data_IF_490257569154
#
_entry.id   IF_490257569154
#
_cell.length_a   1.000
_cell.length_b   1.000
_cell.length_c   1.000
_cell.angle_alpha   90.00
_cell.angle_beta   90.00
_cell.angle_gamma   90.00
#
_symmetry.space_group_name_H-M   'P 1'
#
loop_
_entity.id
_entity.type
_entity.pdbx_description
1 polymer ?
#
# COMPACT_ATOMS: atom_id res chain seq x y z
N UNK A 1 -8.40 22.01 0.61
CA UNK A 1 -6.74 21.70 0.12
C UNK A 1 -6.45 20.94 -1.05
N UNK A 2 -6.10 21.60 -1.95
CA UNK A 2 -5.69 20.38 -2.91
C UNK A 2 -5.12 19.39 -2.46
N UNK A 3 -5.21 18.45 -3.08
CA UNK A 3 -4.45 17.20 -2.93
C UNK A 3 -3.26 16.71 -3.02
N UNK A 4 -2.50 18.19 -3.99
CA UNK A 4 -1.29 18.22 -4.47
C UNK A 4 -0.07 18.55 -3.21
N UNK A 5 -1.01 19.83 -2.67
CA UNK A 5 -0.03 20.39 -1.71
C UNK A 5 0.13 19.01 -0.40
N UNK A 6 -0.71 18.40 -0.37
CA UNK A 6 -0.62 17.19 0.80
C UNK A 6 -0.18 16.14 0.27
N UNK A 7 0.44 15.73 -0.93
CA UNK A 7 1.42 14.64 -1.45
C UNK A 7 3.06 14.78 -1.02
N UNK A 8 3.18 16.75 -1.26
CA UNK A 8 4.36 16.99 -1.10
C UNK A 8 4.66 16.64 0.27
N UNK A 9 4.05 17.28 1.11
CA UNK A 9 4.05 17.19 2.77
C UNK A 9 4.18 15.65 3.20
N UNK A 10 3.60 14.75 2.92
CA UNK A 10 3.09 13.24 3.72
C UNK A 10 4.18 12.54 3.90
N UNK A 11 5.78 12.77 3.07
CA UNK A 11 6.83 12.07 3.65
C UNK A 11 7.10 12.68 4.74
N UNK A 12 7.06 13.89 4.95
CA UNK A 12 7.48 14.13 5.85
C UNK A 12 6.44 13.99 7.30
N UNK A 13 5.56 14.04 7.42
CA UNK A 13 4.10 13.52 8.29
C UNK A 13 4.46 11.97 8.39
N UNK A 14 4.67 11.62 7.52
CA UNK A 14 4.99 9.71 7.47
C UNK A 14 6.35 9.29 7.92
N UNK A 15 7.47 10.62 8.43
CA UNK A 15 8.64 10.41 8.48
C UNK A 15 9.62 9.36 9.85
N UNK A 16 8.39 8.93 10.70
CA UNK A 16 7.87 7.80 11.71
C UNK A 16 7.85 6.61 11.61
N UNK A 17 7.58 6.59 9.93
CA UNK A 17 7.36 5.49 9.20
C UNK A 17 8.26 4.63 8.61
N UNK A 18 8.77 3.20 9.62
CA UNK A 18 10.48 2.56 9.42
C UNK A 18 9.70 1.78 8.31
N UNK A 19 9.87 2.34 6.75
CA UNK A 19 9.71 1.52 5.72
C UNK A 19 10.68 0.28 5.46
N UNK A 20 11.94 0.47 6.05
CA UNK A 20 12.65 -0.68 5.69
C UNK A 20 12.42 -1.90 6.79
N UNK A 21 12.28 -1.29 8.16
CA UNK A 21 11.14 -2.22 9.08
C UNK A 21 10.50 -3.24 8.37
N UNK A 22 9.54 -2.14 8.02
CA UNK A 22 8.10 -3.12 7.22
C UNK A 22 8.35 -4.08 6.41
N UNK A 23 9.05 -2.84 5.48
CA UNK A 23 9.29 -4.03 4.21
C UNK A 23 9.96 -5.47 4.45
N UNK A 24 11.30 -5.24 5.53
CA UNK A 24 11.69 -6.70 5.95
C UNK A 24 10.57 -7.43 6.38
N UNK A 25 9.48 -6.94 7.76
CA UNK A 25 8.59 -7.36 8.32
C UNK A 25 7.51 -8.43 6.70
N UNK A 26 7.24 -7.85 6.02
CA UNK A 26 6.41 -8.10 4.79
C UNK A 26 6.81 -9.34 4.53
N UNK A 27 8.71 -9.17 4.07
CA UNK A 27 9.44 -10.51 3.26
C UNK A 27 9.53 -11.78 4.42
N UNK A 28 9.32 -11.09 5.62
CA UNK A 28 9.95 -12.59 6.38
C UNK A 28 8.30 -13.43 6.49
N UNK A 29 7.30 -11.92 6.48
CA UNK A 29 5.97 -12.74 6.64
C UNK A 29 5.70 -13.86 5.44
N UNK A 30 5.65 -13.28 4.48
CA UNK A 30 5.79 -14.24 3.06
C UNK A 30 6.85 -15.46 3.15
N UNK A 31 7.99 -15.48 3.70
CA UNK A 31 8.83 -16.56 3.99
C UNK A 31 8.25 -17.23 4.82
N UNK A 32 7.41 -16.94 6.24
CA UNK A 32 6.61 -17.63 7.12
C UNK A 32 5.35 -18.46 6.23
N UNK A 33 4.73 -18.28 5.27
CA UNK A 33 4.11 -19.41 4.40
C UNK A 33 4.93 -20.03 3.78
N UNK A 34 5.87 -20.06 3.19
CA UNK A 34 6.92 -20.89 2.78
C UNK A 34 6.18 -20.12 1.55
N UNK A 35 6.44 -19.34 0.91
CA UNK A 35 5.69 -18.98 -0.43
C UNK A 35 7.45 -17.86 -1.15
N UNK A 36 7.27 -17.64 -1.98
CA UNK A 36 8.12 -16.46 -2.59
C UNK A 36 6.86 -15.29 -2.87
N UNK A 37 7.71 -14.18 -3.05
CA UNK A 37 6.43 -13.03 -3.28
C UNK A 37 6.01 -13.04 -5.14
N UNK A 38 6.88 -13.24 -5.55
CA UNK A 38 6.12 -13.55 -6.83
C UNK A 38 5.82 -11.76 -7.62
N UNK A 39 5.11 -11.85 -8.72
CA UNK A 39 4.90 -10.32 -9.06
C UNK A 39 3.57 -9.93 -8.07
N UNK A 40 4.28 -8.85 -7.20
CA UNK A 40 3.79 -8.32 -6.36
C UNK A 40 2.66 -7.02 -6.59
N UNK A 41 1.64 -6.84 -6.05
CA UNK A 41 1.02 -5.15 -6.18
C UNK A 41 0.97 -4.55 -4.81
N UNK A 42 1.58 -3.57 -4.71
CA UNK A 42 1.61 -2.35 -3.72
C UNK A 42 0.12 -1.66 -3.91
N UNK A 43 -0.95 -2.22 -3.18
CA UNK A 43 -2.41 -1.24 -3.59
C UNK A 43 -2.49 -0.35 -2.62
N UNK A 44 -2.64 0.75 -2.73
CA UNK A 44 -3.02 1.86 -2.10
C UNK A 44 -1.68 2.58 -1.63
N UNK A 45 -0.52 2.40 -2.69
CA UNK A 45 0.92 2.73 -2.30
C UNK A 45 1.05 4.43 -2.49
N UNK A 46 0.59 5.16 -2.23
CA UNK A 46 0.58 6.33 -1.76
C UNK A 46 1.89 6.54 -2.73
N UNK A 47 2.47 7.62 -2.03
CA UNK A 47 3.96 8.03 -2.41
C UNK A 47 4.74 7.36 -2.52
N UNK A 48 4.47 5.75 -2.90
CA UNK A 48 5.82 4.73 -3.31
C UNK A 48 6.75 4.57 -2.19
N UNK A 49 6.76 5.33 -1.09
CA UNK A 49 8.28 4.80 -0.25
C UNK A 49 8.27 3.06 0.07
N UNK A 50 7.06 2.39 0.29
CA UNK A 50 7.30 0.92 0.82
C UNK A 50 7.87 0.06 -0.83
N UNK A 51 6.61 0.51 -1.92
CA UNK A 51 6.86 0.31 -3.22
C UNK A 51 8.27 0.31 -3.52
N UNK A 52 8.89 1.30 -3.50
CA UNK A 52 10.58 1.36 -3.88
C UNK A 52 11.53 1.14 -2.75
N UNK A 53 11.26 0.75 -1.58
CA UNK A 53 12.05 -0.08 -0.66
C UNK A 53 11.63 -1.78 -1.03
N UNK A 54 10.64 -2.32 -0.96
CA UNK A 54 10.70 -3.83 -1.74
C UNK A 54 11.29 -3.83 -2.75
N UNK A 55 11.01 -2.76 -3.56
CA UNK A 55 11.40 -2.97 -5.54
C UNK A 55 13.86 -2.86 -4.85
N UNK A 56 14.17 -2.54 -4.04
CA UNK A 56 15.49 -2.26 -3.82
C UNK A 56 15.48 -3.65 -3.34
N UNK A 57 15.20 -4.10 -2.71
CA UNK A 57 15.05 -5.59 -1.94
C UNK A 57 14.98 -6.92 -3.12
N UNK A 58 14.75 -6.80 -4.35
CA UNK A 58 14.76 -7.47 -5.81
C UNK A 58 13.08 -7.77 -5.44
N UNK A 59 12.25 -7.18 -4.87
CA UNK A 59 10.76 -7.58 -5.66
C UNK A 59 10.00 -7.40 -6.94
N UNK A 60 9.34 -7.96 -7.52
CA UNK A 60 8.83 -8.15 -8.86
C UNK A 60 7.59 -6.69 -8.77
N UNK A 61 7.80 -5.54 -8.23
CA UNK A 61 6.48 -5.13 -7.89
C UNK A 61 6.03 -3.64 -8.62
N UNK A 62 4.76 -3.81 -8.77
CA UNK A 62 4.02 -2.20 -9.12
C UNK A 62 3.22 -1.83 -7.76
N UNK A 63 3.10 -0.18 -8.09
CA UNK A 63 1.86 0.24 -7.26
C UNK A 63 0.38 0.86 -7.85
N UNK A 64 -0.29 0.97 -7.32
CA UNK A 64 -1.90 1.34 -7.34
C UNK A 64 -1.95 2.09 -5.84
N UNK A 65 -2.59 3.33 -6.70
CA UNK A 65 -3.12 4.52 -5.92
C UNK A 65 -3.97 5.08 -6.81
N UNK A 66 -4.78 4.93 -5.97
CA UNK A 66 -6.61 6.43 -6.60
C UNK A 66 -5.86 7.72 -6.68
N UNK A 67 -4.61 8.29 -6.22
CA UNK A 67 -4.15 9.55 -6.61
C UNK A 67 -3.52 9.60 -7.27
N UNK A 68 -3.45 10.23 -8.32
CA UNK A 68 -2.51 10.86 -9.09
C UNK A 68 -1.21 11.82 -8.58
N UNK A 69 -1.77 12.60 -7.51
CA UNK A 69 -0.35 13.26 -7.20
C UNK A 69 0.28 12.57 -6.10
N UNK A 70 -0.44 11.34 -5.79
CA UNK A 70 0.58 10.39 -4.81
C UNK A 70 1.91 9.81 -5.65
N UNK A 71 1.26 9.32 -6.71
CA UNK A 71 1.53 8.64 -7.74
C UNK A 71 2.49 9.47 -8.36
N UNK A 72 3.04 10.85 -8.84
CA UNK A 72 3.71 11.93 -9.45
C UNK A 72 4.46 11.21 -8.37
N UNK A 73 4.52 11.88 -6.54
CA UNK A 73 5.62 11.74 -6.18
C UNK A 73 6.42 10.32 -5.83
N UNK A 74 5.64 9.37 -5.86
CA UNK A 74 6.20 8.23 -6.10
C UNK A 74 7.19 8.01 -7.86
N UNK A 75 6.75 8.58 -8.29
CA UNK A 75 7.45 8.91 -9.67
C UNK A 75 8.84 9.52 -9.73
N UNK A 76 8.96 10.41 -8.76
CA UNK A 76 9.91 11.38 -8.38
C UNK A 76 11.11 10.78 -7.70
N UNK A 77 10.37 9.90 -7.03
CA UNK A 77 11.63 8.95 -5.92
C UNK A 77 12.32 8.29 -6.42
N UNK A 78 11.66 7.63 -7.62
CA UNK A 78 12.74 6.49 -8.36
C UNK A 78 13.46 7.26 -9.02
N UNK A 79 14.80 6.45 -8.77
CA UNK A 79 16.23 6.73 -9.88
C UNK A 79 16.16 6.58 -11.65
N UNK A 80 16.52 7.21 -12.48
CA UNK A 80 16.53 6.73 -13.70
C UNK A 80 16.79 5.17 -13.89
N UNK A 81 17.25 4.55 -13.13
CA UNK A 81 17.77 2.99 -13.27
C UNK A 81 16.47 2.11 -12.58
N UNK A 82 15.14 2.44 -11.92
CA UNK A 82 14.43 2.16 -11.18
C UNK A 82 13.51 2.49 -11.82
N UNK A 83 12.64 1.04 -12.84
CA UNK A 83 11.43 1.13 -13.59
C UNK A 83 10.39 0.47 -12.60
N UNK A 84 9.86 0.99 -11.70
CA UNK A 84 8.12 0.51 -11.39
C UNK A 84 7.53 1.01 -11.91
N UNK A 85 5.91 0.70 -11.87
CA UNK A 85 5.22 1.06 -12.81
C UNK A 85 3.95 1.41 -11.62
N UNK A 86 3.40 2.01 -11.60
CA UNK A 86 2.55 3.05 -11.03
C UNK A 86 1.40 2.98 -12.11
N UNK A 87 0.06 2.89 -11.72
CA UNK A 87 -1.00 2.67 -12.11
C UNK A 87 -2.29 3.09 -11.07
N UNK A 88 -3.06 4.36 -11.81
CA UNK A 88 -3.92 5.06 -10.71
C UNK A 88 -5.68 4.57 -11.27
N UNK A 89 -5.66 3.91 -9.91
CA UNK A 89 -7.06 3.31 -10.03
C UNK A 89 -7.09 3.18 -8.74
N UNK A 90 -8.67 3.44 -8.58
CA UNK A 90 -9.62 2.98 -6.87
C UNK A 90 -9.08 1.69 -6.47
N UNK A 91 -8.95 1.24 -5.83
CA UNK A 91 -8.54 -0.19 -5.32
C UNK A 91 -9.85 -1.03 -5.69
N UNK A 92 -11.43 -0.63 -5.22
CA UNK A 92 -12.58 -1.13 -5.45
C UNK A 92 -13.14 -1.11 -6.67
N UNK A 93 -12.44 -0.43 -7.62
CA UNK A 93 -12.27 -0.63 -8.90
C UNK A 93 -11.10 -1.52 -9.77
N UNK A 94 -9.89 -2.08 -9.06
CA UNK A 94 -9.36 -2.63 -9.35
C UNK A 94 -9.69 -3.14 -10.54
N UNK A 95 -8.27 -3.23 -11.72
CA UNK A 95 -8.81 -4.15 -13.03
C UNK A 95 -7.04 -4.14 -13.30
N UNK A 96 -6.84 -5.53 -13.50
CA UNK A 96 -4.74 -5.54 -13.79
C UNK A 96 -5.61 -6.66 -15.09
N UNK A 97 -4.10 -6.95 -15.90
CA UNK A 97 -3.71 -7.09 -16.94
C UNK A 97 -3.78 -8.56 -16.73
N UNK A 98 -3.03 -9.40 -15.96
CA UNK A 98 -2.87 -10.48 -15.28
C UNK A 98 -2.97 -10.47 -14.18
N UNK A 99 -2.61 -11.97 -13.83
CA UNK A 99 -2.86 -12.51 -12.42
C UNK A 99 -1.64 -11.92 -11.42
N UNK A 100 -1.25 -11.85 -10.06
CA UNK A 100 -0.56 -11.08 -9.25
C UNK A 100 -0.42 -12.57 -7.81
N UNK A 101 0.69 -12.75 -7.72
CA UNK A 101 1.32 -13.74 -6.49
C UNK A 101 1.11 -12.57 -4.87
N UNK A 102 1.46 -11.84 -4.69
CA UNK A 102 1.00 -11.09 -3.63
C UNK A 102 0.30 -10.07 -3.88
N UNK A 103 -0.32 -9.46 -3.08
CA UNK A 103 -0.91 -8.41 -2.62
C UNK A 103 -0.93 -7.32 -1.51
N UNK A 104 -0.12 -6.57 -1.67
CA UNK A 104 0.19 -5.43 0.23
C UNK A 104 -0.60 -4.61 -0.19
N UNK A 105 -1.67 -4.30 1.02
CA UNK A 105 -2.31 -2.95 1.38
C UNK A 105 -2.31 -2.40 3.07
N UNK A 106 -0.92 -2.04 3.01
CA UNK A 106 -0.64 -1.28 4.66
C UNK A 106 -0.62 0.05 4.39
N UNK A 107 -0.42 0.70 5.64
CA UNK A 107 -0.64 1.54 6.45
C UNK A 107 -2.55 2.10 6.47
N UNK A 108 -3.08 1.37 6.85
CA UNK A 108 -4.28 1.24 7.13
C UNK A 108 -4.96 1.52 6.41
N UNK A 109 -4.71 1.32 4.91
CA UNK A 109 -5.38 1.86 3.58
C UNK A 109 -6.98 1.52 3.75
N UNK A 110 -6.91 0.54 4.00
CA UNK A 110 -8.55 -0.36 3.98
C UNK A 110 -8.95 0.41 4.85
N UNK A 111 -9.11 1.22 5.52
CA UNK A 111 -9.87 2.16 6.86
C UNK A 111 -10.42 2.96 6.23
N UNK A 112 -9.65 3.47 4.96
CA UNK A 112 -10.23 4.62 4.01
C UNK A 112 -11.36 4.73 3.24
N UNK A 113 -11.77 3.10 3.66
CA UNK A 113 -12.97 2.85 2.44
C UNK A 113 -13.84 2.93 3.64
N UNK A 114 -14.71 3.93 3.45
CA UNK A 114 -16.11 4.39 4.57
C UNK A 114 -17.21 3.74 4.27
N UNK A 115 -17.23 2.86 2.98
CA UNK A 115 -18.59 1.87 2.91
C UNK A 115 -18.30 0.68 2.96
N UNK A 116 -19.25 -0.15 3.26
CA UNK A 116 -19.01 -1.47 3.53
C UNK A 116 -18.50 -2.60 2.29
N UNK A 117 -19.54 -1.91 1.26
CA UNK A 117 -19.70 -2.24 -0.04
C UNK A 117 -18.66 -2.19 -0.57
N UNK A 118 -17.90 -0.90 -0.78
CA UNK A 118 -16.54 -1.03 -1.19
C UNK A 118 -15.63 -1.77 -0.66
N UNK A 119 -15.72 -1.80 0.91
CA UNK A 119 -14.73 -2.71 1.16
C UNK A 119 -14.69 -4.29 0.64
N UNK A 120 -15.80 -4.74 0.61
CA UNK A 120 -16.40 -5.92 -0.03
C UNK A 120 -15.85 -6.10 -1.73
N UNK A 121 -16.12 -5.25 -2.18
CA UNK A 121 -15.72 -5.11 -3.90
C UNK A 121 -14.68 -5.04 -3.82
N UNK A 122 -13.26 -4.20 -2.74
CA UNK A 122 -11.83 -4.59 -3.17
C UNK A 122 -11.31 -5.73 -2.55
N UNK A 123 -12.01 -6.64 -1.54
CA UNK A 123 -11.68 -8.09 -1.44
C UNK A 123 -11.54 -9.06 -2.70
N UNK A 124 -12.87 -8.56 -3.24
CA UNK A 124 -13.10 -9.55 -4.49
C UNK A 124 -12.59 -9.07 -5.47
N UNK A 125 -12.07 -7.86 -5.46
CA UNK A 125 -10.87 -7.45 -6.95
C UNK A 125 -10.10 -8.16 -7.01
N UNK A 126 -9.24 -7.84 -5.64
CA UNK A 126 -7.97 -8.41 -5.02
C UNK A 126 -8.31 -10.43 -5.41
N UNK A 127 -9.20 -10.81 -4.80
CA UNK A 127 -9.35 -11.90 -4.88
C UNK A 127 -9.31 -13.12 -6.20
N UNK A 128 -9.69 -11.83 -7.15
CA UNK A 128 -10.07 -12.70 -8.62
C UNK A 128 -8.95 -12.14 -9.35
N UNK A 129 -7.91 -11.39 -8.79
CA UNK A 129 -6.31 -10.98 -9.87
C UNK A 129 -5.08 -12.15 -9.01
N UNK A 130 -5.80 -12.54 -7.18
CA UNK A 130 -4.42 -13.60 -7.05
C UNK A 130 -4.41 -14.76 -7.58
N UNK A 131 -3.18 -15.11 -7.99
CA UNK A 131 -2.90 -16.58 -8.19
C UNK A 131 -3.24 -17.36 -7.49
N UNK A 132 -3.73 -19.07 -8.00
CA UNK A 132 -3.70 -19.80 -7.04
C UNK A 132 -2.71 -20.11 -6.00
N UNK A 133 -3.30 -20.01 -4.53
CA UNK A 133 -2.23 -19.63 -3.04
C UNK A 133 -1.50 -18.13 -2.76
N UNK A 134 -1.88 -17.61 -3.78
CA UNK A 134 -1.16 -16.18 -3.26
C UNK A 134 -1.92 -15.57 -2.24
N UNK A 135 -1.26 -14.68 -1.78
CA UNK A 135 -1.25 -13.88 -0.33
C UNK A 135 -1.59 -12.51 -0.34
N UNK A 136 -2.47 -12.41 0.31
CA UNK A 136 -3.18 -10.80 0.52
C UNK A 136 -3.02 -10.09 2.13
N UNK A 137 -1.71 -9.68 2.34
CA UNK A 137 -1.43 -8.95 3.40
C UNK A 137 -1.69 -7.42 3.87
N UNK A 138 -2.66 -7.28 4.64
CA UNK A 138 -3.10 -6.08 4.70
C UNK A 138 -3.02 -5.65 6.40
N UNK A 139 -3.40 -4.57 6.73
CA UNK A 139 -3.21 -4.09 8.33
C UNK A 139 -4.87 -3.04 7.87
N UNK A 140 -4.52 -3.37 9.31
CA UNK A 140 -6.53 -2.35 9.60
C UNK A 140 -6.19 -1.58 11.18
N UNK A 141 -6.98 -0.73 11.22
CA UNK A 141 -7.06 -0.58 12.69
C UNK A 141 -8.25 -0.67 13.33
N UNK A 142 -7.67 -1.87 14.69
CA UNK A 142 -9.05 -2.13 15.19
C UNK A 142 -9.61 -1.25 16.30
N UNK A 143 -11.14 -1.88 16.51
CA UNK A 143 -12.09 -1.24 17.37
C UNK A 143 -11.39 -0.57 18.74
N UNK A 144 -10.22 -1.24 19.43
CA UNK A 144 -9.52 -0.33 20.25
C UNK A 144 -8.55 0.73 20.43
N UNK A 145 -7.98 0.64 19.18
CA UNK A 145 -6.75 1.77 18.46
C UNK A 145 -7.76 2.91 18.01
N UNK A 146 -9.14 2.59 17.67
CA UNK A 146 -10.15 3.74 17.32
C UNK A 146 -10.87 4.86 18.97
N UNK A 147 -10.99 3.38 19.81
CA UNK A 147 -11.90 4.17 21.10
C UNK A 147 -11.07 4.15 21.76
N UNK A 148 -9.95 4.01 22.54
CA UNK A 148 -8.93 4.04 23.31
C UNK A 148 -7.54 4.96 23.23
N UNK A 149 -7.37 4.76 21.91
CA UNK A 149 -6.34 5.46 21.23
C UNK A 149 -6.45 6.66 20.54
N UNK A 150 -7.17 6.76 19.81
CA UNK A 150 -7.50 7.89 18.85
C UNK A 150 -8.98 8.72 19.55
N UNK A 151 -9.64 7.93 20.16
CA UNK A 151 -11.11 9.03 20.61
C UNK A 151 -10.51 10.08 21.38
N UNK A 152 -11.54 11.08 21.32
CA UNK A 152 -10.80 12.31 22.35
C UNK A 152 -9.63 12.43 22.67
N UNK A 153 -8.60 12.52 22.14
CA UNK A 153 -7.10 12.69 21.65
C UNK A 153 -6.95 13.55 20.42
N UNK A 154 -5.27 14.62 20.60
CA UNK A 154 -5.16 15.36 19.55
C UNK A 154 -3.95 14.93 19.95
N UNK A 155 -3.27 14.48 18.83
CA UNK A 155 -1.59 14.57 18.23
C UNK A 155 -1.23 15.32 17.37
N UNK A 156 -0.36 16.15 18.21
CA UNK A 156 0.75 16.82 17.75
C UNK A 156 1.81 16.35 17.17
N UNK A 157 2.64 16.97 16.64
CA UNK A 157 3.69 16.25 15.78
C UNK A 157 4.87 17.59 15.15
N UNK A 158 5.74 17.90 16.00
CA UNK A 158 6.63 19.13 16.05
C UNK A 158 7.80 18.72 14.92
#
# INVERSE_FOLDING_TARGET
>A
MSYNAFAEFYDGLTGNVEYKDRAEYIEKLIKSFGREAGTTLDLACGTGSLTLELYRRGFDIFGVDASIDMLSEAQQKCSEDEQILFICQKMQRLNLASEIDTCICTLDSINHLTNPKDVKETFKRVAKYLSKDGLFIFDVNTLYKHREVLCDNCFVFD
#
